data_IF_637109543482
#
_entry.id   IF_637109543482
#
_cell.length_a   1.000
_cell.length_b   1.000
_cell.length_c   1.000
_cell.angle_alpha   90.00
_cell.angle_beta   90.00
_cell.angle_gamma   90.00
#
_symmetry.space_group_name_H-M   'P 1'
#
loop_
_entity.id
_entity.type
_entity.pdbx_description
1 polymer ?
#
# COMPACT_ATOMS: atom_id res chain seq x y z
N UNK A 1 -0.45 -13.12 -3.61
CA UNK A 1 -1.56 -12.08 -4.07
C UNK A 1 -0.92 -10.65 -4.52
N UNK A 2 -1.63 -10.29 -5.57
CA UNK A 2 -0.61 -8.62 -5.90
C UNK A 2 -1.95 -7.68 -5.42
N UNK A 3 -1.23 -6.37 -5.49
CA UNK A 3 -2.34 -5.31 -4.61
C UNK A 3 -3.60 -4.96 -5.44
N UNK A 4 -3.12 -5.85 -6.91
CA UNK A 4 -4.73 -5.18 -7.54
C UNK A 4 -5.91 -6.22 -7.28
N UNK A 5 -4.93 -7.51 -6.79
CA UNK A 5 -5.97 -9.06 -6.55
C UNK A 5 -6.66 -8.71 -5.31
N UNK A 6 -5.71 -8.14 -4.28
CA UNK A 6 -6.10 -7.64 -2.79
C UNK A 6 -7.84 -6.46 -2.96
N UNK A 7 -6.89 -5.47 -3.50
CA UNK A 7 -7.74 -4.46 -3.52
C UNK A 7 -9.10 -4.95 -4.04
N UNK A 8 -8.97 -5.57 -5.01
CA UNK A 8 -10.60 -6.34 -6.14
C UNK A 8 -11.38 -6.85 -4.87
N UNK A 9 -10.91 -8.16 -4.04
CA UNK A 9 -11.58 -8.94 -3.10
C UNK A 9 -11.83 -8.17 -1.97
N UNK A 10 -11.39 -7.51 -1.70
CA UNK A 10 -11.71 -6.64 -0.33
C UNK A 10 -12.92 -5.68 -0.89
N UNK A 11 -12.76 -5.01 -1.80
CA UNK A 11 -13.77 -4.58 -2.33
C UNK A 11 -15.17 -4.93 -2.33
N UNK A 12 -14.77 -6.26 -3.35
CA UNK A 12 -16.37 -7.54 -3.40
C UNK A 12 -16.98 -7.90 -2.08
N UNK A 13 -15.74 -7.74 -1.10
CA UNK A 13 -16.16 -8.20 0.43
C UNK A 13 -16.89 -7.13 0.86
N UNK A 14 -16.72 -5.87 0.85
CA UNK A 14 -17.73 -4.88 1.05
C UNK A 14 -19.19 -4.78 0.07
N UNK A 15 -19.21 -5.38 -0.83
CA UNK A 15 -20.10 -4.96 -2.00
C UNK A 15 -19.87 -3.81 -2.30
N UNK A 16 -18.87 -3.15 -2.90
CA UNK A 16 -18.72 -2.03 -3.46
C UNK A 16 -18.54 -2.06 -5.00
N UNK A 17 -18.70 -1.09 -5.99
CA UNK A 17 -18.30 -1.28 -7.11
C UNK A 17 -16.63 -0.28 -7.24
N UNK A 18 -16.34 -0.69 -7.95
CA UNK A 18 -15.49 0.25 -9.04
C UNK A 18 -15.09 2.12 -8.88
N UNK A 19 -16.35 2.26 -8.92
CA UNK A 19 -17.11 3.67 -9.13
C UNK A 19 -17.05 4.40 -7.58
N UNK A 20 -17.11 2.98 -6.79
CA UNK A 20 -16.75 3.56 -5.19
C UNK A 20 -15.86 4.13 -4.25
N UNK A 21 -14.80 3.46 -4.91
CA UNK A 21 -13.29 3.49 -4.84
C UNK A 21 -13.04 4.86 -5.34
N UNK A 22 -13.33 4.51 -6.82
CA UNK A 22 -12.78 5.74 -7.46
C UNK A 22 -13.06 7.39 -7.19
N UNK A 23 -14.39 7.27 -6.41
CA UNK A 23 -15.04 8.48 -6.01
C UNK A 23 -14.08 8.95 -5.18
N UNK A 24 -13.81 7.79 -3.75
CA UNK A 24 -13.23 7.76 -2.55
C UNK A 24 -11.65 8.73 -2.59
N UNK A 25 -11.20 8.78 -4.25
CA UNK A 25 -9.77 8.97 -4.40
C UNK A 25 -9.83 9.75 -5.23
N UNK A 26 -10.92 10.36 -5.74
CA UNK A 26 -10.91 11.01 -6.80
C UNK A 26 -10.23 10.73 -8.10
N UNK A 27 -10.31 9.63 -8.62
CA UNK A 27 -10.22 9.24 -9.62
C UNK A 27 -11.21 8.86 -10.83
N UNK A 28 -11.15 7.95 -12.05
CA UNK A 28 -11.77 7.60 -12.70
C UNK A 28 -11.69 6.25 -12.11
N UNK A 29 -13.19 5.61 -12.38
CA UNK A 29 -13.30 3.97 -12.86
C UNK A 29 -12.55 3.07 -13.36
N UNK A 30 -11.79 3.63 -14.50
CA UNK A 30 -10.97 3.17 -15.77
C UNK A 30 -9.51 3.16 -15.00
N UNK A 31 -9.36 4.16 -14.18
CA UNK A 31 -8.18 3.64 -13.43
C UNK A 31 -8.14 3.01 -12.28
N UNK A 32 -8.94 2.78 -11.61
CA UNK A 32 -9.47 1.94 -10.67
C UNK A 32 -9.38 0.05 -11.40
N UNK A 33 -10.26 0.04 -12.28
CA UNK A 33 -10.57 -0.96 -13.31
C UNK A 33 -8.81 -1.72 -13.55
N UNK A 34 -7.98 -0.30 -14.09
CA UNK A 34 -6.43 -0.72 -14.14
C UNK A 34 -5.48 -1.59 -13.42
N UNK A 35 -5.86 -0.77 -11.89
CA UNK A 35 -5.01 -1.11 -10.70
C UNK A 35 -5.48 -2.33 -10.21
N UNK A 36 -6.79 -2.59 -10.39
CA UNK A 36 -7.20 -4.45 -10.16
C UNK A 36 -6.79 -5.38 -10.71
N UNK A 37 -5.96 -4.84 -12.36
CA UNK A 37 -5.47 -5.87 -13.43
C UNK A 37 -3.87 -5.63 -13.42
N UNK A 38 -3.52 -4.99 -12.51
CA UNK A 38 -2.29 -4.56 -11.95
C UNK A 38 -1.66 -4.17 -13.21
N UNK A 39 -2.08 -3.27 -13.97
CA UNK A 39 -1.38 -2.53 -15.42
C UNK A 39 -1.11 -1.33 -15.13
N UNK A 40 -1.59 -0.97 -13.80
CA UNK A 40 -0.71 0.25 -13.16
C UNK A 40 0.02 0.36 -12.17
N UNK A 41 0.63 1.06 -11.96
CA UNK A 41 1.15 0.85 -10.57
C UNK A 41 0.43 1.65 -9.40
N UNK A 42 0.22 1.14 -8.04
CA UNK A 42 -1.18 1.75 -6.91
C UNK A 42 -0.76 3.06 -6.61
N UNK A 43 -1.62 3.25 -5.97
CA UNK A 43 -2.15 4.82 -5.46
C UNK A 43 -0.88 5.30 -4.35
N UNK A 44 -0.52 6.12 -4.27
CA UNK A 44 0.49 6.59 -3.17
C UNK A 44 -0.27 6.96 -1.91
N UNK A 45 0.62 7.10 -0.98
CA UNK A 45 0.17 6.82 0.63
C UNK A 45 -1.25 7.21 0.84
N UNK A 46 -1.68 8.95 0.95
CA UNK A 46 -2.75 9.67 0.36
C UNK A 46 -3.91 8.71 0.49
N UNK A 47 -3.96 8.21 -0.70
CA UNK A 47 -5.20 7.49 -1.19
C UNK A 47 -4.84 6.42 -0.96
N UNK A 48 -3.98 5.74 -0.39
CA UNK A 48 -4.47 4.26 -0.19
C UNK A 48 -4.82 4.22 1.38
N UNK A 49 -4.77 5.46 2.31
CA UNK A 49 -5.19 5.83 3.55
C UNK A 49 -7.02 6.05 3.11
N UNK A 50 -7.11 6.60 1.93
CA UNK A 50 -8.51 7.00 2.20
C UNK A 50 -8.87 5.72 1.43
N UNK A 51 -8.35 4.46 0.88
CA UNK A 51 -9.10 3.51 0.26
C UNK A 51 -9.30 2.58 1.51
N UNK A 52 -8.26 2.76 2.66
CA UNK A 52 -8.31 1.66 3.53
C UNK A 52 -9.77 1.97 4.23
N UNK A 53 -10.10 3.39 4.50
CA UNK A 53 -10.57 4.56 5.30
C UNK A 53 -12.20 3.70 4.87
N UNK A 54 -12.34 4.12 3.31
CA UNK A 54 -13.81 3.83 2.57
C UNK A 54 -14.28 1.89 3.09
N UNK A 55 -13.04 1.23 2.71
CA UNK A 55 -12.92 -0.11 2.88
C UNK A 55 -13.67 -0.57 4.36
N UNK A 56 -13.29 0.61 5.57
CA UNK A 56 -13.60 -0.16 6.42
C UNK A 56 -12.24 -1.17 7.40
N UNK A 57 -11.08 -0.67 6.55
CA UNK A 57 -10.30 -2.12 6.99
C UNK A 57 -9.58 -1.86 8.37
N UNK A 58 -9.53 -3.18 9.13
CA UNK A 58 -8.53 -3.68 10.22
C UNK A 58 -6.83 -3.01 9.96
N UNK A 59 -6.37 -2.93 11.14
CA UNK A 59 -5.07 -2.03 11.31
C UNK A 59 -4.37 -3.24 9.97
N UNK A 60 -4.44 -4.23 10.24
CA UNK A 60 -3.53 -5.67 9.63
C UNK A 60 -3.79 -5.70 8.22
N UNK A 61 -5.28 -5.51 7.77
CA UNK A 61 -5.40 -5.33 6.36
C UNK A 61 -5.54 -4.66 5.74
N UNK A 62 -5.06 -3.22 6.82
CA UNK A 62 -4.19 -1.96 5.97
C UNK A 62 -2.94 -2.04 5.08
N UNK A 63 -2.78 -2.76 7.00
CA UNK A 63 -0.64 -3.36 6.18
C UNK A 63 -0.70 -3.56 5.50
N UNK A 64 -1.44 -5.15 5.26
CA UNK A 64 -1.35 -5.98 4.10
C UNK A 64 -1.13 -5.27 2.63
N UNK A 65 -2.57 -4.41 2.66
CA UNK A 65 -2.40 -3.47 1.21
C UNK A 65 -1.62 -2.46 0.99
N UNK A 66 -0.82 -1.37 2.10
CA UNK A 66 0.42 -1.07 1.66
C UNK A 66 1.49 -1.39 1.30
N UNK A 67 1.61 -2.79 2.23
CA UNK A 67 3.14 -3.72 2.01
C UNK A 67 2.75 -4.21 0.59
N UNK A 68 1.81 -5.14 -0.37
CA UNK A 68 1.46 -4.96 -1.79
C UNK A 68 1.81 -3.93 -2.19
N UNK A 69 1.48 -2.83 -1.67
CA UNK A 69 1.92 -1.51 -2.65
C UNK A 69 3.45 -0.99 -3.10
N UNK A 70 3.60 -1.59 -1.77
CA UNK A 70 5.26 -1.21 -2.27
C UNK A 70 5.97 -2.03 -3.06
N UNK A 71 6.17 -3.21 -2.71
CA UNK A 71 5.93 -4.37 -3.78
C UNK A 71 5.72 -4.36 -4.82
N UNK A 72 4.56 -3.61 -5.33
CA UNK A 72 4.59 -3.70 -6.04
C UNK A 72 5.49 -2.70 -6.89
N UNK A 73 5.67 -1.00 -6.73
CA UNK A 73 6.47 -0.07 -7.05
C UNK A 73 8.32 -0.51 -7.23
N UNK A 74 8.54 -1.92 -6.41
CA UNK A 74 9.73 -2.15 -5.87
C UNK A 74 10.65 -0.96 -4.84
N UNK A 75 9.57 -0.65 -3.83
CA UNK A 75 9.72 0.09 -2.59
C UNK A 75 9.66 -0.04 -1.11
N UNK A 76 9.92 0.20 -0.56
CA UNK A 76 9.63 -0.05 0.97
C UNK A 76 8.57 0.78 0.90
N UNK A 77 7.39 -0.30 1.83
CA UNK A 77 5.95 0.09 2.24
C UNK A 77 5.79 2.16 2.66
N UNK A 78 5.21 2.56 2.29
CA UNK A 78 4.79 4.28 2.94
C UNK A 78 5.08 4.61 4.09
N UNK A 79 4.06 3.98 4.96
CA UNK A 79 3.89 3.81 6.36
C UNK A 79 5.17 3.51 6.97
N UNK A 80 6.18 2.39 6.55
CA UNK A 80 7.53 2.19 7.25
C UNK A 80 8.72 3.43 6.39
N UNK A 81 9.07 3.82 6.01
CA UNK A 81 9.74 5.16 5.40
C UNK A 81 9.26 6.20 5.84
N UNK A 82 7.87 6.26 6.59
CA UNK A 82 7.37 7.76 7.50
C UNK A 82 7.33 7.48 9.00
N UNK A 83 7.56 6.30 9.51
CA UNK A 83 7.82 5.79 10.70
C UNK A 83 9.79 5.74 10.93
N UNK A 84 10.52 5.18 9.82
CA UNK A 84 12.19 5.43 9.48
C UNK A 84 12.43 6.74 9.93
N UNK A 85 11.51 7.54 9.19
CA UNK A 85 11.84 9.02 9.24
C UNK A 85 11.53 10.06 10.26
N UNK A 86 10.44 9.43 11.27
CA UNK A 86 10.02 9.77 12.55
C UNK A 86 11.50 9.17 13.57
N UNK A 87 11.99 8.33 13.25
CA UNK A 87 12.63 7.21 14.18
C UNK A 87 14.28 7.22 13.93
N UNK A 88 15.14 8.15 13.94
CA UNK A 88 16.34 8.08 13.73
C UNK A 88 17.29 6.64 14.18
N UNK A 89 17.20 6.64 15.46
CA UNK A 89 17.35 5.69 15.98
C UNK A 89 17.39 4.12 15.36
N UNK A 90 16.24 3.79 14.70
CA UNK A 90 16.05 2.56 14.45
C UNK A 90 16.97 2.83 12.82
N UNK A 91 16.89 3.85 12.36
CA UNK A 91 17.58 4.46 10.89
C UNK A 91 18.76 3.79 11.41
N UNK A 92 19.33 4.00 12.42
CA UNK A 92 20.94 3.86 12.87
C UNK A 92 21.17 2.32 12.60
N UNK A 93 20.22 1.74 13.63
CA UNK A 93 20.28 -0.02 13.81
C UNK A 93 20.05 -0.80 12.56
N UNK A 94 19.69 -0.20 11.67
CA UNK A 94 19.67 -1.06 10.59
C UNK A 94 20.68 -0.59 9.54
N UNK A 95 21.40 0.29 9.71
CA UNK A 95 22.72 0.85 9.32
C UNK A 95 23.81 0.19 9.53
N UNK A 96 23.56 -0.13 11.07
CA UNK A 96 24.97 -1.40 11.24
C UNK A 96 24.82 -2.85 10.75
N UNK A 97 23.37 -3.25 10.66
CA UNK A 97 23.08 -4.34 10.45
C UNK A 97 23.75 -4.69 9.24
N UNK A 98 23.14 -3.04 7.85
CA UNK A 98 24.06 -3.71 6.69
C UNK A 98 25.43 -3.41 6.49
N UNK A 99 25.97 -3.06 7.77
CA UNK A 99 27.04 -2.88 7.47
C UNK A 99 28.09 -4.25 8.16
N UNK A 100 27.35 -4.71 9.24
CA UNK A 100 27.89 -6.01 9.40
C UNK A 100 27.60 -7.23 8.19
N UNK A 101 26.40 -7.19 7.62
CA UNK A 101 26.39 -7.99 6.31
C UNK A 101 27.23 -7.83 5.44
N UNK A 102 27.65 -6.99 5.33
CA UNK A 102 28.71 -6.18 4.35
C UNK A 102 29.76 -6.92 4.65
N UNK A 103 30.68 -6.89 5.59
CA UNK A 103 31.76 -7.86 6.51
C UNK A 103 31.87 -9.37 6.50
N UNK A 104 30.65 -9.68 6.32
CA UNK A 104 30.83 -11.31 6.72
C UNK A 104 31.52 -12.18 5.33
#
# INVERSE_FOLDING_TARGET
MTFGSLLRQLREEKRLRQVDIANAIGVSTVYICDIEKDRRNPPGYKNLQLIAGKLELTEEKTAELIDLAGQARGEVAPDIIAYLVANPAVQASIRQTMLRERNV
#
